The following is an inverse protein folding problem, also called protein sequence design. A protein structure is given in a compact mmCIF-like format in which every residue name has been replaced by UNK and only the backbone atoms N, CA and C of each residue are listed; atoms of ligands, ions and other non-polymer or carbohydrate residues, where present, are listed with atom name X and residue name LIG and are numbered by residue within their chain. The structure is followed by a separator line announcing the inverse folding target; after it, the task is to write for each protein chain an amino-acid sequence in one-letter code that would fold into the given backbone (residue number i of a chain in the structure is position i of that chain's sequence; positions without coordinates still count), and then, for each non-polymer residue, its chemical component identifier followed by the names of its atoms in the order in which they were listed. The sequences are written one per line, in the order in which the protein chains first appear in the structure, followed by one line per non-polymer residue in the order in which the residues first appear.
data_IF_655275611278
#
_entry.id   IF_655275611278
#
_cell.length_a   1.000
_cell.length_b   1.000
_cell.length_c   1.000
_cell.angle_alpha   90.00
_cell.angle_beta   90.00
_cell.angle_gamma   90.00
#
_symmetry.space_group_name_H-M   'P 1'
#
loop_
_entity.id
_entity.type
_entity.pdbx_description
1 polymer ?
#
# COMPACT_ATOMS: atom_id res chain seq x y z
N UNK A 1 -15.93 -10.60 11.88
CA UNK A 1 -16.32 -11.54 10.78
C UNK A 1 -17.00 -12.77 10.62
N UNK A 2 -17.92 -12.88 9.41
CA UNK A 2 -18.91 -13.96 9.88
C UNK A 2 -18.56 -14.69 8.30
N UNK A 3 -18.22 -16.11 8.73
CA UNK A 3 -17.99 -17.13 7.38
C UNK A 3 -19.37 -17.25 7.08
N UNK A 4 -19.41 -17.67 5.57
CA UNK A 4 -20.99 -17.90 5.31
C UNK A 4 -21.19 -18.27 3.80
N UNK A 5 -21.52 -19.35 3.52
CA UNK A 5 -21.76 -20.00 1.75
C UNK A 5 -21.97 -19.37 1.21
N UNK A 6 -22.06 -19.10 0.09
CA UNK A 6 -22.27 -18.23 -0.96
C UNK A 6 -21.70 -18.90 -2.47
N UNK A 7 -22.97 -19.19 -3.28
CA UNK A 7 -22.89 -19.26 -4.80
C UNK A 7 -21.28 -18.68 -5.09
N UNK A 8 -20.49 -20.25 -5.85
CA UNK A 8 -19.19 -19.13 -6.73
C UNK A 8 -19.85 -17.94 -7.29
N UNK A 9 -18.91 -17.18 -7.52
CA UNK A 9 -19.36 -16.14 -8.32
C UNK A 9 -19.42 -16.51 -9.66
N UNK A 10 -20.46 -15.88 -10.72
CA UNK A 10 -19.74 -16.30 -12.39
C UNK A 10 -19.83 -14.85 -13.10
N UNK A 11 -19.19 -14.80 -13.88
CA UNK A 11 -18.66 -14.18 -15.27
C UNK A 11 -19.76 -13.83 -15.85
N UNK A 12 -19.96 -12.71 -15.98
CA UNK A 12 -21.43 -12.19 -16.44
C UNK A 12 -21.08 -11.11 -17.55
N UNK A 13 -19.46 -10.45 -17.82
CA UNK A 13 -19.46 -9.60 -19.00
C UNK A 13 -18.55 -10.14 -19.54
N UNK A 14 -18.22 -9.99 -21.17
CA UNK A 14 -17.18 -10.67 -21.55
C UNK A 14 -15.81 -10.34 -21.55
N UNK A 15 -15.34 -9.24 -20.50
CA UNK A 15 -13.99 -8.92 -20.37
C UNK A 15 -14.04 -9.00 -18.89
N UNK A 16 -14.67 -9.90 -18.20
CA UNK A 16 -14.51 -10.50 -16.65
C UNK A 16 -13.44 -11.85 -16.49
N UNK A 17 -12.79 -11.91 -15.59
CA UNK A 17 -11.92 -13.33 -15.33
C UNK A 17 -12.21 -14.03 -14.05
N UNK A 18 -12.91 -14.88 -13.89
CA UNK A 18 -12.86 -15.71 -12.60
C UNK A 18 -11.76 -16.47 -11.96
N UNK A 19 -10.90 -15.93 -10.65
CA UNK A 19 -9.83 -16.14 -9.96
C UNK A 19 -10.28 -16.98 -8.70
N UNK A 20 -10.03 -18.41 -8.54
CA UNK A 20 -9.50 -19.25 -7.36
C UNK A 20 -8.71 -18.23 -6.55
N UNK A 21 -8.55 -17.96 -5.56
CA UNK A 21 -8.04 -17.09 -4.51
C UNK A 21 -6.70 -18.16 -3.96
N UNK A 22 -5.43 -17.57 -3.71
CA UNK A 22 -4.42 -18.47 -2.95
C UNK A 22 -4.40 -18.04 -1.83
N UNK A 23 -4.09 -16.33 -1.98
CA UNK A 23 -3.75 -16.19 -1.06
C UNK A 23 -4.15 -14.18 -0.81
N UNK A 24 -4.62 -13.33 0.47
CA UNK A 24 -5.10 -12.16 0.56
C UNK A 24 -4.65 -11.50 1.53
N UNK A 25 -4.15 -10.02 1.32
CA UNK A 25 -3.56 -9.78 3.04
C UNK A 25 -4.89 -8.62 3.46
N UNK A 26 -4.71 -8.70 4.74
CA UNK A 26 -5.47 -7.95 5.67
C UNK A 26 -4.80 -6.28 5.41
N UNK A 27 -5.65 -4.85 4.92
CA UNK A 27 -5.38 -3.89 4.88
C UNK A 27 -5.63 -3.40 6.38
N UNK A 28 -4.97 -2.34 6.19
CA UNK A 28 -5.66 -1.07 7.37
C UNK A 28 -6.55 -0.85 7.26
N UNK A 29 -7.40 -0.75 5.90
CA UNK A 29 -8.66 -0.42 5.32
C UNK A 29 -10.06 -1.55 5.48
N UNK A 30 -9.70 -2.31 5.76
CA UNK A 30 -10.43 -3.76 6.22
C UNK A 30 -10.12 -3.66 7.73
N UNK A 31 -9.56 -3.40 8.40
CA UNK A 31 -9.52 -3.38 9.86
C UNK A 31 -10.84 -1.95 10.06
N UNK A 32 -10.53 -0.88 9.59
CA UNK A 32 -11.77 0.49 10.00
C UNK A 32 -12.93 -0.34 9.29
N UNK A 33 -12.89 -0.86 8.45
CA UNK A 33 -14.25 -1.54 7.51
C UNK A 33 -14.59 -2.20 8.84
N UNK A 34 -14.33 -3.08 9.45
CA UNK A 34 -14.59 -4.31 10.42
C UNK A 34 -15.07 -3.25 11.48
N UNK A 35 -14.58 -2.32 12.27
CA UNK A 35 -14.82 -1.64 13.27
C UNK A 35 -16.04 -0.47 12.85
N UNK A 36 -16.36 -0.34 11.48
CA UNK A 36 -17.66 0.31 11.23
C UNK A 36 -17.23 2.22 10.34
N UNK A 37 -15.75 2.57 10.60
CA UNK A 37 -15.26 3.43 10.82
C UNK A 37 -14.86 3.94 9.05
N UNK A 38 -14.51 2.69 8.03
CA UNK A 38 -14.58 2.90 7.09
C UNK A 38 -15.87 3.78 6.22
N UNK A 39 -15.50 5.22 5.48
CA UNK A 39 -16.32 6.08 4.80
C UNK A 39 -17.26 5.24 3.98
N UNK A 40 -16.84 4.44 3.05
CA UNK A 40 -17.56 3.40 2.10
C UNK A 40 -17.51 2.10 1.87
N UNK A 41 -16.43 0.91 2.39
CA UNK A 41 -17.16 -0.11 3.04
C UNK A 41 -17.98 -0.24 3.78
N UNK A 42 -19.12 -0.59 3.90
CA UNK A 42 -20.27 -1.32 5.02
C UNK A 42 -20.48 -2.32 4.71
N UNK A 43 -21.32 -3.02 5.92
CA UNK A 43 -21.71 -3.90 5.63
C UNK A 43 -23.14 -4.47 5.06
N UNK A 44 -23.65 -5.20 4.41
CA UNK A 44 -23.03 -6.44 4.60
C UNK A 44 -21.75 -6.31 2.97
N UNK A 45 -20.71 -7.34 3.27
CA UNK A 45 -19.85 -6.93 2.08
C UNK A 45 -18.70 -7.96 2.07
N UNK A 46 -17.84 -8.50 1.18
CA UNK A 46 -16.96 -9.34 1.42
C UNK A 46 -15.83 -8.39 1.37
N UNK A 47 -14.67 -8.35 2.07
CA UNK A 47 -13.53 -7.58 1.94
C UNK A 47 -12.60 -8.10 1.24
N UNK A 48 -11.07 -7.64 1.47
CA UNK A 48 -9.69 -8.19 0.95
C UNK A 48 -10.00 -7.80 -0.95
N UNK A 49 -8.78 -7.09 -0.60
CA UNK A 49 -8.61 -6.46 -2.16
C UNK A 49 -6.53 -6.56 -2.48
N UNK A 50 -5.93 -7.12 -1.48
CA UNK A 50 -4.88 -7.95 -1.62
C UNK A 50 -4.49 -8.95 -2.55
N UNK A 51 -4.91 -9.23 -3.40
CA UNK A 51 -4.88 -10.84 -3.71
C UNK A 51 -4.22 -11.55 -4.51
N UNK A 52 -3.90 -12.25 -4.95
CA UNK A 52 -3.12 -13.55 -5.73
C UNK A 52 -4.03 -14.96 -5.73
N UNK A 53 -4.09 -15.03 -7.37
CA UNK A 53 -4.70 -16.65 -7.36
C UNK A 53 -4.59 -17.08 -8.94
N UNK A 54 -5.35 -18.18 -9.09
CA UNK A 54 -5.34 -18.86 -10.30
C UNK A 54 -6.45 -18.16 -11.29
N UNK A 55 -6.46 -17.87 -12.39
CA UNK A 55 -7.22 -18.07 -13.41
C UNK A 55 -8.35 -19.00 -13.49
N UNK A 56 -9.61 -19.54 -13.46
CA UNK A 56 -10.38 -20.91 -13.52
C UNK A 56 -11.18 -20.83 -14.58
N UNK A 57 -11.52 -19.22 -14.87
CA UNK A 57 -12.58 -19.18 -16.17
C UNK A 57 -12.09 -17.37 -16.84
N UNK A 58 -12.37 -17.28 -18.02
CA UNK A 58 -12.41 -16.37 -18.86
C UNK A 58 -13.59 -16.08 -19.64
N UNK A 59 -13.79 -14.77 -20.07
CA UNK A 59 -15.02 -14.36 -20.80
C UNK A 59 -14.81 -14.58 -22.30
N UNK A 60 -15.55 -14.27 -23.08
CA UNK A 60 -14.88 -14.45 -24.47
C UNK A 60 -14.16 -13.13 -25.40
N UNK A 61 -14.12 -11.83 -24.77
CA UNK A 61 -13.56 -10.84 -25.08
C UNK A 61 -11.63 -10.63 -24.37
N UNK A 62 -12.09 -11.74 -23.46
CA UNK A 62 -10.55 -11.77 -22.43
C UNK A 62 -9.28 -12.62 -23.71
N UNK A 63 -8.08 -11.74 -24.16
CA UNK A 63 -7.23 -12.25 -24.59
C UNK A 63 -5.94 -12.68 -24.09
N UNK A 64 -5.61 -11.85 -22.92
CA UNK A 64 -4.67 -11.91 -22.60
C UNK A 64 -4.37 -12.85 -21.62
N UNK A 65 -5.01 -13.47 -21.28
CA UNK A 65 -5.09 -14.40 -19.87
C UNK A 65 -5.92 -15.84 -20.21
N UNK A 66 -5.60 -16.42 -20.00
CA UNK A 66 -6.42 -18.21 -20.21
C UNK A 66 -6.09 -18.75 -18.41
N UNK A 67 -7.09 -19.99 -18.36
CA UNK A 67 -7.26 -20.78 -17.29
C UNK A 67 -5.85 -21.07 -17.28
N UNK A 68 -5.55 -21.28 -15.93
CA UNK A 68 -4.30 -21.89 -14.91
C UNK A 68 -3.15 -20.48 -15.40
N UNK A 69 -3.43 -19.56 -15.56
CA UNK A 69 -2.83 -18.49 -15.48
C UNK A 69 -2.31 -18.00 -13.90
N UNK A 70 -1.16 -17.69 -13.29
CA UNK A 70 -1.14 -17.21 -12.27
C UNK A 70 -0.78 -15.91 -12.03
N UNK A 71 -2.03 -15.04 -10.83
CA UNK A 71 -2.41 -13.54 -11.47
C UNK A 71 -2.40 -13.06 -10.02
N UNK A 72 -2.49 -11.68 -10.36
CA UNK A 72 -2.72 -10.38 -9.22
C UNK A 72 -3.89 -9.65 -9.51
N UNK A 73 -4.76 -8.92 -8.61
CA UNK A 73 -5.55 -8.35 -9.09
C UNK A 73 -5.34 -6.26 -8.51
N UNK A 74 -4.92 -5.39 -9.44
CA UNK A 74 -5.25 -4.36 -9.13
C UNK A 74 -6.82 -3.98 -8.57
N UNK A 75 -6.94 -3.10 -7.46
CA UNK A 75 -7.86 -3.04 -6.81
C UNK A 75 -8.93 -2.03 -7.22
N UNK A 76 -8.70 -1.66 -8.61
CA UNK A 76 -9.34 -0.24 -9.06
C UNK A 76 -10.22 -1.06 -10.52
N UNK A 77 -11.24 -1.15 -10.70
CA UNK A 77 -11.93 -0.81 -12.13
C UNK A 77 -12.39 0.27 -12.19
N UNK A 78 -12.11 0.94 -13.44
CA UNK A 78 -12.11 2.51 -13.91
C UNK A 78 -13.16 2.36 -15.20
N UNK A 79 -13.55 3.71 -15.24
CA UNK A 79 -14.11 3.66 -16.72
C UNK A 79 -13.97 3.59 -18.18
N UNK A 80 -12.24 3.86 -18.15
CA UNK A 80 -11.86 3.73 -18.72
C UNK A 80 -11.28 4.84 -20.15
N UNK A 81 -12.46 5.72 -19.96
CA UNK A 81 -12.92 7.09 -20.99
C UNK A 81 -13.21 8.41 -20.38
N UNK A 82 -12.83 8.96 -19.12
CA UNK A 82 -12.67 10.05 -18.50
C UNK A 82 -11.41 10.49 -18.45
N UNK A 83 -10.88 12.12 -18.24
CA UNK A 83 -9.67 12.43 -18.25
C UNK A 83 -8.98 11.86 -17.47
N UNK A 84 -9.08 11.60 -16.30
CA UNK A 84 -7.83 10.87 -15.55
C UNK A 84 -7.30 9.72 -16.15
N UNK A 85 -8.30 8.85 -16.35
CA UNK A 85 -8.06 7.34 -16.99
C UNK A 85 -7.15 7.71 -18.51
N UNK A 86 -7.67 8.54 -19.17
CA UNK A 86 -7.26 8.42 -20.79
C UNK A 86 -5.11 8.94 -20.28
N UNK A 87 -5.61 9.64 -19.68
CA UNK A 87 -4.03 10.25 -19.00
C UNK A 87 -3.05 9.20 -18.32
N UNK A 88 -3.74 7.72 -17.58
CA UNK A 88 -2.92 6.74 -16.71
C UNK A 88 -3.83 7.56 -15.40
N UNK A 89 -4.12 8.57 -14.76
CA UNK A 89 -4.15 8.93 -13.32
C UNK A 89 -5.23 8.10 -13.17
N UNK A 90 -5.64 6.75 -12.89
CA UNK A 90 -6.85 5.90 -13.00
C UNK A 90 -7.64 6.23 -11.45
N UNK A 91 -6.29 5.96 -10.82
CA UNK A 91 -6.75 6.47 -8.96
C UNK A 91 -7.57 7.27 -8.93
N UNK A 92 -7.87 8.70 -9.58
CA UNK A 92 -8.25 9.44 -9.74
C UNK A 92 -9.95 9.36 -10.72
N UNK A 93 -10.20 8.23 -10.91
CA UNK A 93 -11.25 8.14 -11.70
C UNK A 93 -12.37 8.49 -10.90
N UNK A 94 -13.40 9.12 -11.10
CA UNK A 94 -14.42 9.52 -10.49
C UNK A 94 -15.62 8.52 -10.40
N UNK A 95 -15.36 7.33 -11.48
CA UNK A 95 -16.66 6.23 -11.37
C UNK A 95 -15.81 5.00 -11.06
N UNK A 96 -14.64 4.99 -10.12
CA UNK A 96 -13.71 3.74 -9.68
C UNK A 96 -14.32 3.06 -9.35
N UNK A 97 -14.78 1.95 -8.84
CA UNK A 97 -15.05 0.58 -8.12
C UNK A 97 -13.37 0.02 -7.39
N UNK A 98 -14.19 -0.15 -6.35
CA UNK A 98 -13.15 -0.79 -5.30
C UNK A 98 -13.26 -1.78 -5.08
N UNK A 99 -11.93 -3.08 -5.61
CA UNK A 99 -12.31 -4.51 -4.80
C UNK A 99 -12.14 -4.12 -3.17
N UNK A 100 -13.85 -5.45 -2.69
CA UNK A 100 -13.69 -5.62 -1.46
C UNK A 100 -14.76 -3.88 -1.04
N UNK A 101 -15.51 -3.59 -1.67
CA UNK A 101 -16.98 -3.02 -1.81
C UNK A 101 -17.88 -3.13 -2.13
N UNK A 102 -19.23 -2.73 -1.89
CA UNK A 102 -20.60 -2.82 -2.58
C UNK A 102 -20.74 -2.95 -3.85
N UNK A 103 -19.90 -2.52 -5.11
CA UNK A 103 -20.23 -2.54 -5.89
C UNK A 103 -19.02 -3.21 -6.59
N UNK A 104 -18.01 -4.16 -5.77
CA UNK A 104 -17.25 -5.12 -6.14
C UNK A 104 -16.42 -5.55 -5.05
N UNK A 105 -17.75 -7.40 -5.11
CA UNK A 105 -17.02 -7.64 -3.95
C UNK A 105 -15.37 -8.39 -3.78
N UNK A 106 -14.61 -8.36 -2.35
CA UNK A 106 -13.73 -8.73 -2.57
C UNK A 106 -13.14 -10.06 -2.25
N UNK A 107 -12.00 -10.26 -2.14
CA UNK A 107 -10.89 -11.60 -2.16
C UNK A 107 -11.09 -12.43 -1.08
N UNK A 108 -11.56 -12.01 0.22
CA UNK A 108 -11.91 -12.80 1.30
C UNK A 108 -12.96 -14.12 1.04
N UNK A 109 -12.96 -14.84 -0.27
CA UNK A 109 -13.64 -15.99 -0.30
C UNK A 109 -12.83 -17.17 -1.20
N UNK A 110 -12.75 -17.98 -1.59
CA UNK A 110 -12.61 -19.00 -2.63
C UNK A 110 -12.46 -18.41 -3.57
N UNK A 111 -13.01 -17.61 -4.30
CA UNK A 111 -13.19 -17.45 -5.64
C UNK A 111 -13.55 -15.56 -5.98
N UNK A 112 -13.24 -14.94 -6.84
CA UNK A 112 -13.80 -13.13 -7.18
C UNK A 112 -13.82 -13.20 -8.57
N UNK A 113 -14.67 -12.36 -9.31
CA UNK A 113 -14.22 -12.39 -10.33
C UNK A 113 -13.59 -10.52 -10.67
N UNK A 114 -12.68 -10.30 -10.95
CA UNK A 114 -12.48 -8.65 -11.85
C UNK A 114 -12.57 -8.88 -12.98
N UNK A 115 -12.59 -7.96 -14.09
CA UNK A 115 -12.49 -7.36 -15.18
C UNK A 115 -10.71 -7.63 -15.80
N UNK A 116 -10.50 -8.43 -16.65
CA UNK A 116 -8.84 -8.25 -17.23
C UNK A 116 -8.04 -7.14 -17.27
N UNK A 117 -8.46 -5.87 -17.40
CA UNK A 117 -7.89 -4.75 -17.47
C UNK A 117 -7.19 -4.59 -15.95
N UNK A 118 -7.58 -5.21 -14.82
CA UNK A 118 -7.69 -4.85 -13.45
C UNK A 118 -6.55 -6.04 -13.14
N UNK A 119 -6.09 -7.08 -13.90
CA UNK A 119 -5.61 -8.08 -13.79
C UNK A 119 -4.28 -8.16 -14.57
N UNK A 120 -3.43 -8.69 -13.26
CA UNK A 120 -1.66 -8.32 -13.79
C UNK A 120 -1.13 -10.10 -13.70
N UNK A 121 0.11 -10.45 -14.53
CA UNK A 121 0.22 -11.84 -14.40
C UNK A 121 1.19 -11.78 -13.34
N UNK A 122 1.11 -12.99 -12.93
CA UNK A 122 2.25 -13.42 -11.40
C UNK A 122 3.30 -13.60 -12.10
N UNK A 123 4.25 -13.33 -12.25
CA UNK A 123 5.72 -13.96 -11.99
C UNK A 123 6.15 -15.40 -11.85
N UNK A 124 6.44 -16.37 -12.00
CA UNK A 124 6.95 -17.83 -12.05
C UNK A 124 7.79 -17.82 -11.22
N UNK A 125 8.29 -17.01 -10.38
CA UNK A 125 9.74 -17.11 -9.36
C UNK A 125 9.52 -16.07 -8.67
N UNK A 126 7.60 -15.71 -8.43
CA UNK A 126 6.99 -15.05 -6.96
C UNK A 126 5.99 -16.33 -6.75
N UNK A 127 6.21 -16.54 -5.51
CA UNK A 127 4.75 -16.72 -4.61
C UNK A 127 3.94 -16.37 -4.75
N UNK A 128 2.34 -16.77 -4.19
CA UNK A 128 1.36 -16.52 -4.06
C UNK A 128 1.09 -14.79 -2.81
N UNK A 129 1.71 -15.77 -1.93
CA UNK A 129 1.91 -14.91 -0.73
C UNK A 129 2.76 -13.51 -1.16
N UNK A 130 4.20 -13.64 -1.81
CA UNK A 130 4.50 -12.26 -2.45
C UNK A 130 3.26 -11.53 -3.45
N UNK A 131 2.84 -12.21 -4.12
CA UNK A 131 2.03 -11.80 -5.22
C UNK A 131 0.82 -10.82 -4.89
N UNK A 132 -0.05 -11.35 -3.50
CA UNK A 132 -0.84 -10.45 -2.61
C UNK A 132 -0.23 -9.00 -1.67
N UNK A 133 0.65 -9.08 -1.31
CA UNK A 133 1.97 -8.02 -1.45
C UNK A 133 2.28 -7.28 -2.44
N UNK A 134 2.02 -7.50 -3.87
CA UNK A 134 2.06 -6.39 -4.98
C UNK A 134 1.24 -5.09 -4.69
N UNK A 135 0.16 -5.23 -3.97
CA UNK A 135 -0.90 -4.47 -4.10
C UNK A 135 -0.19 -2.80 -2.86
N UNK A 136 0.11 -3.71 -1.74
CA UNK A 136 1.00 -2.47 -0.98
C UNK A 136 2.29 -1.81 -1.02
N UNK A 137 3.22 -2.56 -2.06
CA UNK A 137 4.02 -2.49 -2.57
C UNK A 137 3.82 -1.69 -3.54
N UNK A 138 2.59 -1.49 -4.63
CA UNK A 138 2.03 -0.55 -5.63
C UNK A 138 2.04 0.99 -5.12
N UNK A 139 1.56 0.74 -3.53
CA UNK A 139 0.87 1.63 -3.10
C UNK A 139 2.11 2.84 -2.66
N UNK A 140 3.37 1.75 -2.76
CA UNK A 140 4.95 2.52 -2.09
C UNK A 140 5.53 3.11 -3.10
N UNK A 141 5.29 2.47 -4.35
CA UNK A 141 5.89 3.14 -5.90
C UNK A 141 4.96 4.37 -6.34
N UNK A 142 3.90 4.59 -5.89
CA UNK A 142 3.03 5.50 -6.23
C UNK A 142 3.59 7.04 -5.64
N UNK A 143 3.36 6.46 -4.03
CA UNK A 143 4.16 7.11 -2.96
C UNK A 143 5.39 8.05 -3.46
N UNK A 144 6.93 7.15 -3.82
CA UNK A 144 7.56 7.86 -4.38
C UNK A 144 7.54 8.30 -5.75
N UNK A 145 7.09 7.68 -6.62
CA UNK A 145 6.66 8.42 -7.89
C UNK A 145 5.81 10.13 -7.30
N UNK A 146 5.01 10.04 -6.72
CA UNK A 146 4.10 11.48 -6.43
C UNK A 146 5.01 12.31 -5.46
N UNK A 147 6.13 11.96 -5.16
CA UNK A 147 7.48 12.66 -4.37
C UNK A 147 8.23 13.20 -5.65
N UNK A 148 7.90 12.53 -6.53
CA UNK A 148 9.12 12.72 -7.68
C UNK A 148 10.22 12.47 -7.31
N UNK A 149 10.80 11.58 -6.72
CA UNK A 149 12.27 10.80 -5.95
C UNK A 149 13.03 10.91 -7.10
N UNK A 150 14.31 11.70 -5.92
CA UNK A 150 15.58 11.34 -7.29
C UNK A 150 16.92 10.61 -6.87
N UNK A 151 17.36 9.75 -7.60
CA UNK A 151 18.69 8.84 -7.01
C UNK A 151 19.33 10.25 -6.76
N UNK A 152 20.25 10.00 -5.33
CA UNK A 152 21.11 10.76 -4.28
C UNK A 152 20.35 11.39 -3.22
N UNK A 153 18.83 11.13 -3.20
CA UNK A 153 18.14 12.22 -2.59
C UNK A 153 18.19 12.04 -0.90
N UNK A 154 17.66 12.47 0.28
CA UNK A 154 17.48 11.87 1.58
C UNK A 154 15.80 12.04 1.72
N UNK A 155 15.83 10.97 2.24
CA UNK A 155 14.13 10.93 2.87
C UNK A 155 13.86 10.56 4.33
N UNK A 156 12.56 11.03 5.06
CA UNK A 156 12.20 10.76 6.14
C UNK A 156 11.20 10.00 5.71
N UNK A 157 10.97 8.74 6.77
CA UNK A 157 9.49 7.93 6.67
C UNK A 157 8.51 8.28 7.74
N UNK A 158 8.05 8.60 8.08
CA UNK A 158 6.48 8.77 9.22
C UNK A 158 5.94 7.77 9.20
N UNK A 159 6.10 6.44 10.14
CA UNK A 159 5.27 5.74 10.34
C UNK A 159 5.63 4.35 9.41
N UNK A 160 6.26 3.03 10.14
CA UNK A 160 7.42 2.10 9.05
C UNK A 160 6.16 0.96 9.19
N UNK A 161 4.88 1.41 9.33
CA UNK A 161 4.43 -0.26 8.97
C UNK A 161 4.12 -0.54 7.64
N UNK A 162 3.25 -1.74 6.78
CA UNK A 162 3.26 -2.04 5.60
C UNK A 162 3.74 -1.38 4.95
N UNK A 163 2.83 -0.28 4.47
CA UNK A 163 3.36 0.78 3.25
C UNK A 163 4.84 1.29 3.59
N UNK A 164 4.96 1.89 5.07
CA UNK A 164 6.29 2.64 5.25
C UNK A 164 7.22 2.34 5.00
N UNK A 165 7.35 0.60 5.16
CA UNK A 165 8.36 -0.02 5.64
C UNK A 165 8.58 -0.63 3.77
N UNK A 166 7.41 -1.01 2.73
CA UNK A 166 7.93 -1.15 1.49
C UNK A 166 7.73 -0.18 0.51
N UNK A 167 7.56 1.08 1.24
CA UNK A 167 8.46 2.57 0.57
C UNK A 167 9.95 2.54 0.68
N UNK A 168 10.39 1.71 1.89
CA UNK A 168 11.57 2.28 2.24
C UNK A 168 12.44 1.40 1.42
N UNK A 169 11.84 0.25 1.02
CA UNK A 169 12.22 -0.81 -0.10
C UNK A 169 12.32 0.03 -1.15
N UNK A 170 11.65 0.31 -2.08
CA UNK A 170 10.90 1.31 -2.95
C UNK A 170 12.62 2.57 -3.12
N UNK A 171 12.22 3.71 -1.75
CA UNK A 171 13.15 4.72 -1.62
C UNK A 171 14.60 3.78 -2.16
N UNK A 172 15.01 2.88 -1.13
CA UNK A 172 16.50 2.11 -1.80
C UNK A 172 16.78 1.70 -3.45
N UNK A 173 15.42 1.58 -3.84
CA UNK A 173 15.48 0.45 -5.16
C UNK A 173 15.64 1.98 -6.17
N UNK A 174 15.39 3.06 -6.04
CA UNK A 174 15.20 4.30 -6.61
C UNK A 174 16.78 4.76 -6.47
N UNK A 175 17.53 4.41 -5.45
CA UNK A 175 18.86 5.32 -5.16
C UNK A 175 18.95 6.37 -4.50
N UNK A 176 17.65 6.37 -3.41
CA UNK A 176 17.94 7.61 -1.99
C UNK A 176 19.00 7.08 -1.20
N UNK A 177 20.02 8.27 -1.16
CA UNK A 177 21.22 8.09 -0.44
C UNK A 177 21.01 8.35 1.40
N UNK A 178 20.21 8.71 2.18
CA UNK A 178 19.76 8.55 3.26
C UNK A 178 18.08 8.48 3.42
N UNK A 179 17.83 7.28 4.21
CA UNK A 179 16.60 7.05 4.50
C UNK A 179 16.40 6.59 5.88
N UNK A 180 15.79 7.83 6.57
CA UNK A 180 15.38 7.97 7.37
C UNK A 180 14.06 7.07 8.06
N UNK A 181 13.79 6.32 8.95
CA UNK A 181 12.40 5.73 9.38
C UNK A 181 11.95 6.22 10.70
N UNK A 182 10.89 6.13 10.89
CA UNK A 182 10.62 6.66 12.72
C UNK A 182 8.93 5.37 12.70
N UNK A 183 8.90 5.07 13.55
CA UNK A 183 7.86 4.23 13.98
C UNK A 183 7.43 4.40 15.61
N UNK A 184 6.77 3.79 16.01
CA UNK A 184 6.34 3.64 17.83
C UNK A 184 6.28 2.09 18.10
N UNK A 185 6.99 1.39 16.90
CA UNK A 185 7.41 -0.07 17.71
C UNK A 185 8.70 -0.28 16.97
N UNK A 186 9.17 -1.15 17.95
CA UNK A 186 10.96 -1.31 17.19
C UNK A 186 10.85 -2.29 16.15
N UNK A 187 9.71 -3.72 16.06
CA UNK A 187 10.22 -4.24 15.13
C UNK A 187 9.88 -3.89 13.56
N UNK A 188 9.12 -2.65 13.54
CA UNK A 188 8.49 -2.04 12.17
C UNK A 188 10.06 -1.73 11.61
N UNK A 189 10.78 -0.68 12.94
CA UNK A 189 12.15 -0.44 12.24
C UNK A 189 13.45 -1.53 12.31
N UNK A 190 13.45 -2.44 12.64
CA UNK A 190 14.24 -3.51 12.70
C UNK A 190 13.95 -3.95 10.95
N UNK A 191 12.68 -4.21 10.85
CA UNK A 191 12.76 -4.82 9.66
C UNK A 191 12.58 -3.84 8.55
N UNK A 192 12.75 -2.92 8.61
CA UNK A 192 13.08 -1.72 7.54
C UNK A 192 14.48 -1.74 7.83
N UNK A 193 15.20 -1.62 8.30
CA UNK A 193 16.41 -1.45 8.54
C UNK A 193 17.66 -2.38 7.65
N UNK A 194 17.07 -4.17 8.79
CA UNK A 194 17.57 -5.25 8.01
C UNK A 194 17.17 -5.67 6.68
N UNK A 195 15.69 -5.52 6.64
CA UNK A 195 15.47 -6.05 4.91
C UNK A 195 15.25 -4.86 4.10
N UNK A 196 14.82 -3.90 4.52
CA UNK A 196 13.95 -2.60 3.23
C UNK A 196 14.76 -1.64 2.98
N UNK A 197 16.56 -1.69 3.40
CA UNK A 197 17.08 -0.68 3.81
C UNK A 197 17.38 0.51 3.96
N UNK A 198 16.28 1.15 5.02
CA UNK A 198 16.69 1.95 6.41
C UNK A 198 18.19 2.21 6.29
N UNK A 199 18.59 3.47 6.23
CA UNK A 199 19.72 3.78 6.98
C UNK A 199 19.76 4.44 8.32
N UNK A 200 19.04 4.86 8.76
CA UNK A 200 18.62 5.19 10.04
C UNK A 200 17.25 4.59 10.69
N UNK A 201 16.97 4.71 11.95
CA UNK A 201 15.94 4.41 12.21
C UNK A 201 15.45 5.09 13.87
N UNK A 202 14.54 5.39 14.45
CA UNK A 202 14.07 6.18 15.03
C UNK A 202 12.78 5.69 16.24
N UNK A 203 12.68 4.87 17.52
CA UNK A 203 11.88 4.90 18.46
C UNK A 203 11.29 5.89 18.67
N UNK A 204 9.76 6.38 18.37
CA UNK A 204 9.13 7.86 19.22
C UNK A 204 8.56 7.24 20.23
N UNK A 205 7.91 7.85 20.75
CA UNK A 205 8.00 9.36 20.87
C UNK A 205 9.94 9.45 21.07
N UNK A 206 10.19 10.69 20.66
CA UNK A 206 11.81 11.05 20.91
C UNK A 206 12.17 12.18 20.44
N UNK A 207 11.98 13.10 21.87
CA UNK A 207 12.53 14.39 21.85
C UNK A 207 13.34 14.92 21.10
N UNK A 208 14.31 14.43 20.80
CA UNK A 208 15.54 14.77 19.74
C UNK A 208 15.57 14.50 18.27
N UNK A 209 14.16 13.72 17.66
CA UNK A 209 14.21 12.93 16.67
C UNK A 209 14.23 14.17 15.77
N UNK A 210 13.97 15.27 15.36
CA UNK A 210 14.31 16.63 14.68
C UNK A 210 15.45 16.54 14.56
N UNK A 211 15.83 16.96 15.79
CA UNK A 211 17.68 17.70 15.60
C UNK A 211 18.56 16.50 15.73
N UNK A 212 18.60 15.46 15.46
CA UNK A 212 19.17 14.12 14.55
C UNK A 212 18.67 13.94 13.57
N UNK A 213 17.69 14.03 12.99
CA UNK A 213 17.33 14.04 11.43
C UNK A 213 17.86 15.63 10.95
N UNK A 214 17.97 16.71 11.61
CA UNK A 214 19.09 18.29 11.11
C UNK A 214 20.58 17.52 10.91
N UNK A 215 21.27 16.89 12.11
CA UNK A 215 22.25 16.02 11.89
C UNK A 215 22.95 15.38 11.41
N UNK A 216 21.98 14.84 11.02
CA UNK A 216 22.88 13.29 9.50
C UNK A 216 22.52 14.08 8.70
N UNK A 217 21.74 15.32 8.19
CA UNK A 217 21.70 15.69 7.01
C UNK A 217 22.37 17.53 7.15
N UNK A 218 22.74 17.12 7.86
CA UNK A 218 24.61 18.52 7.88
C UNK A 218 23.44 19.66 8.15
N UNK A 219 22.54 19.90 8.71
CA UNK A 219 21.38 21.22 9.24
C UNK A 219 20.39 21.33 7.94
N UNK A 220 20.51 21.20 7.15
CA UNK A 220 19.28 21.45 5.65
C UNK A 220 18.24 20.69 6.24
N UNK A 221 17.79 19.32 6.36
CA UNK A 221 16.83 18.22 6.76
C UNK A 221 16.69 17.67 5.26
N UNK A 222 15.59 16.66 5.36
CA UNK A 222 15.65 15.75 3.90
C UNK A 222 15.18 16.68 2.75
N UNK A 223 15.05 15.55 1.83
CA UNK A 223 14.54 16.38 0.56
C UNK A 223 13.03 15.79 0.12
N UNK A 224 12.73 14.62 0.98
CA UNK A 224 11.27 14.01 0.66
C UNK A 224 10.94 13.72 2.23
N UNK A 225 9.69 13.79 2.76
CA UNK A 225 9.25 13.16 4.10
C UNK A 225 7.64 12.76 3.44
N UNK A 226 7.44 11.59 3.91
CA UNK A 226 6.27 10.26 3.78
C UNK A 226 5.51 10.29 4.68
N UNK A 227 4.37 10.84 5.04
CA UNK A 227 3.34 10.60 6.01
C UNK A 227 3.04 9.68 5.80
N UNK A 228 3.00 8.01 6.42
CA UNK A 228 2.71 7.04 6.21
C UNK A 228 1.97 6.35 7.52
N UNK A 229 2.10 6.79 8.58
CA UNK A 229 0.73 7.00 9.96
C UNK A 229 0.01 7.93 10.29
N UNK A 230 -1.45 7.06 10.68
CA UNK A 230 -2.92 8.57 10.45
C UNK A 230 -2.48 9.46 12.10
N UNK A 231 -1.27 9.61 12.29
CA UNK A 231 -0.80 10.76 13.34
C UNK A 231 -0.77 12.20 12.78
N UNK A 232 -2.06 13.24 12.53
CA UNK A 232 -1.70 14.21 11.78
C UNK A 232 -0.64 15.06 12.79
N UNK A 233 -0.23 14.96 13.69
CA UNK A 233 0.80 15.22 14.71
C UNK A 233 2.16 15.36 13.61
N UNK A 234 2.63 14.42 13.50
CA UNK A 234 3.61 13.79 11.84
C UNK A 234 3.84 15.39 11.17
N UNK A 235 2.56 15.77 10.19
CA UNK A 235 2.72 16.23 9.39
C UNK A 235 3.63 17.75 9.89
N UNK A 236 3.60 18.53 11.35
CA UNK A 236 3.86 19.26 11.68
C UNK A 236 6.17 18.67 11.55
N UNK A 237 6.02 17.58 12.61
CA UNK A 237 7.25 17.46 12.21
C UNK A 237 7.79 17.36 10.83
N UNK A 238 7.20 16.40 9.75
CA UNK A 238 7.47 16.48 8.50
C UNK A 238 7.66 18.08 8.31
N UNK A 239 7.64 18.95 8.36
CA UNK A 239 7.63 20.72 7.91
C UNK A 239 8.74 20.96 8.38
N UNK A 240 8.81 20.73 10.05
CA UNK A 240 9.87 21.05 10.42
C UNK A 240 11.56 20.52 10.29
N UNK A 241 11.46 18.72 9.90
CA UNK A 241 12.32 18.21 9.37
C UNK A 241 12.76 18.26 7.65
N UNK A 242 12.05 18.75 6.88
CA UNK A 242 12.02 18.95 5.55
C UNK A 242 13.17 20.09 5.14
N UNK A 243 13.70 20.21 4.56
CA UNK A 243 14.85 21.08 3.86
C UNK A 243 14.07 22.24 3.04
N UNK A 244 14.43 23.58 2.28
CA UNK A 244 14.28 24.49 1.35
C UNK A 244 13.95 23.84 0.28
N UNK A 245 12.56 23.70 -0.12
CA UNK A 245 11.69 23.19 -1.50
C UNK A 245 11.55 21.56 -1.26
N UNK A 246 11.60 21.09 0.19
CA UNK A 246 11.21 19.59 -0.06
C UNK A 246 9.67 19.75 -0.08
N UNK A 247 9.55 18.22 -0.22
CA UNK A 247 8.41 17.82 -0.05
C UNK A 247 7.99 16.73 0.74
N UNK A 248 6.19 17.17 1.31
CA UNK A 248 5.98 16.30 2.33
C UNK A 248 4.65 15.45 1.32
N UNK A 249 4.38 14.54 1.27
CA UNK A 249 3.87 13.59 0.85
C UNK A 249 2.94 13.00 2.05
N UNK A 250 1.47 13.12 1.79
CA UNK A 250 0.62 12.37 2.50
C UNK A 250 -0.20 11.58 2.42
N UNK A 251 -0.31 9.90 2.79
CA UNK A 251 -0.50 9.14 2.82
C UNK A 251 -1.30 8.12 2.72
N UNK A 252 -1.55 8.31 4.52
CA UNK A 252 -1.80 7.86 5.81
C UNK A 252 -3.69 8.52 5.47
N UNK A 253 -4.94 8.26 5.85
CA UNK A 253 -6.03 8.09 6.10
C UNK A 253 -5.93 9.22 7.31
N UNK A 254 -6.00 10.49 6.82
CA UNK A 254 -5.56 11.66 8.03
C UNK A 254 -6.82 11.88 8.35
N UNK A 255 -8.20 11.29 8.94
CA UNK A 255 -9.81 11.41 8.88
C UNK A 255 -10.12 12.76 9.96
N UNK A 256 -9.31 12.31 10.88
CA UNK A 256 -9.70 13.61 11.98
C UNK A 256 -9.60 14.91 11.86
N UNK A 257 -10.23 15.23 12.68
CA UNK A 257 -10.16 16.95 12.86
C UNK A 257 -9.39 18.00 12.10
N UNK A 258 -9.77 19.39 11.61
CA UNK A 258 -8.79 19.87 10.94
C UNK A 258 -7.43 20.11 11.06
N UNK A 259 -6.67 19.64 10.23
CA UNK A 259 -5.18 19.75 10.53
C UNK A 259 -4.59 21.19 10.96
N UNK A 260 -4.21 21.34 11.90
CA UNK A 260 -3.79 22.98 12.23
C UNK A 260 -1.76 22.23 12.15
N UNK A 261 -1.33 23.75 11.18
CA UNK A 261 -0.10 23.13 11.05
C UNK A 261 0.55 25.33 10.63
N UNK A 262 1.73 24.83 11.49
CA UNK A 262 2.49 26.70 10.83
C UNK A 262 3.06 26.73 9.62
N UNK A 263 2.45 27.92 9.13
CA UNK A 263 2.10 27.82 7.75
C UNK A 263 3.71 28.74 6.87
N UNK A 264 4.03 29.77 8.42
CA UNK A 264 5.28 30.37 7.86
C UNK A 264 6.42 29.41 7.44
N UNK A 265 6.57 28.81 8.13
CA UNK A 265 7.84 27.05 7.67
C UNK A 265 7.50 26.58 5.81
N UNK A 266 6.29 26.52 5.48
CA UNK A 266 6.07 26.29 4.53
C UNK A 266 6.04 27.22 3.76
N UNK A 267 6.09 28.44 3.99
CA UNK A 267 6.59 30.05 2.68
C UNK A 267 7.64 30.36 3.24
N UNK A 268 8.76 30.30 4.03
CA UNK A 268 9.53 30.77 3.87
C UNK A 268 10.67 29.56 3.72
N UNK A 269 10.54 28.31 3.67
CA UNK A 269 11.31 26.62 2.71
C UNK A 269 10.44 26.83 1.62
N UNK A 270 9.90 26.96 0.99
CA UNK A 270 9.05 27.14 -0.21
C UNK A 270 8.68 25.42 -0.17
N UNK A 271 7.96 24.94 0.99
CA UNK A 271 7.64 23.41 0.69
C UNK A 271 6.92 23.30 -0.05
N UNK A 272 6.45 21.79 -1.13
CA UNK A 272 5.42 21.14 -1.27
C UNK A 272 5.08 20.09 -0.83
N UNK A 273 3.38 20.34 -0.47
CA UNK A 273 2.51 19.89 0.55
C UNK A 273 1.70 18.60 -0.84
N UNK A 274 1.83 17.35 -0.91
CA UNK A 274 1.69 16.38 -1.75
C UNK A 274 0.68 15.60 -1.90
N UNK A 275 -0.47 14.74 -1.98
CA UNK A 275 -1.28 13.87 -1.51
C UNK A 275 -1.40 13.02 -2.23
N UNK A 276 -1.12 11.72 -1.92
CA UNK A 276 -1.09 10.52 -2.60
C UNK A 276 -2.15 8.96 -2.00
N UNK A 277 -3.18 9.07 -3.45
CA UNK A 277 -3.93 7.91 -3.28
C UNK A 277 -3.84 6.72 -4.02
N UNK A 278 -3.92 5.58 -3.57
CA UNK A 278 -4.11 3.83 -4.43
C UNK A 278 -2.88 4.26 -5.38
N UNK A 279 -3.00 3.59 -6.47
CA UNK A 279 -1.89 3.71 -7.74
C UNK A 279 -2.23 3.91 -8.55
N UNK A 280 -1.14 3.48 -10.11
CA UNK A 280 -1.48 3.64 -11.26
C UNK A 280 -1.84 2.54 -12.46
N UNK A 281 -1.40 2.15 -13.23
CA UNK A 281 -1.17 0.41 -13.89
C UNK A 281 0.33 0.40 -14.08
N UNK A 282 0.77 1.88 -14.07
CA UNK A 282 2.73 1.54 -14.16
C UNK A 282 3.22 1.57 -13.17
N UNK A 283 2.83 1.75 -11.88
CA UNK A 283 3.08 1.70 -10.28
C UNK A 283 3.08 -0.14 -10.27
N UNK A 284 1.83 -0.53 -10.41
CA UNK A 284 1.61 -1.98 -10.37
C UNK A 284 2.66 -2.52 -11.22
N UNK A 285 2.75 -2.21 -12.44
CA UNK A 285 3.96 -3.28 -13.11
C UNK A 285 5.55 -2.87 -12.85
N UNK A 286 5.56 -1.65 -12.30
CA UNK A 286 7.08 -1.86 -11.68
C UNK A 286 7.08 -2.20 -10.53
N UNK A 287 6.03 -1.92 -9.69
CA UNK A 287 5.99 -3.15 -8.12
C UNK A 287 6.54 -4.39 -8.59
N UNK A 288 5.66 -5.02 -9.40
CA UNK A 288 5.75 -6.73 -10.27
C UNK A 288 7.43 -6.91 -10.48
N UNK A 289 7.69 -5.70 -11.13
CA UNK A 289 9.70 -5.98 -11.62
C UNK A 289 10.08 -5.65 -10.58
N UNK A 290 9.89 -4.74 -9.23
CA UNK A 290 10.85 -4.41 -8.31
C UNK A 290 11.27 -5.86 -7.24
N UNK A 291 9.70 -6.64 -7.10
CA UNK A 291 9.42 -7.52 -6.32
C UNK A 291 10.30 -8.59 -7.43
N UNK A 292 9.73 -9.06 -8.20
CA UNK A 292 10.77 -9.98 -9.11
C UNK A 292 11.90 -9.99 -9.47
N UNK A 293 12.43 -9.32 -9.41
CA UNK A 293 13.71 -8.57 -9.23
C UNK A 293 14.91 -8.79 -8.30
N UNK A 294 13.92 -8.91 -6.93
CA UNK A 294 14.43 -8.87 -5.73
C UNK A 294 15.16 -7.57 -4.66
N UNK A 295 14.74 -6.65 -6.11
CA UNK A 295 15.38 -5.00 -5.68
C UNK A 295 14.33 -4.50 -4.18
N UNK A 296 13.13 -5.33 -3.85
CA UNK A 296 12.51 -5.41 -2.53
C UNK A 296 12.08 -6.05 -2.24
N UNK A 297 12.16 -6.73 -0.89
CA UNK A 297 12.06 -7.52 -0.41
C UNK A 297 10.31 -7.74 0.15
N UNK A 298 9.39 -8.00 -0.43
CA UNK A 298 7.92 -7.96 -0.27
C UNK A 298 7.78 -8.98 0.82
N UNK A 299 7.88 -9.96 1.27
CA UNK A 299 8.28 -10.75 2.39
C UNK A 299 8.76 -10.18 3.82
N UNK A 300 9.67 -9.18 3.92
CA UNK A 300 9.91 -8.44 5.08
C UNK A 300 8.87 -8.23 5.97
N UNK A 301 7.84 -7.77 5.26
CA UNK A 301 6.84 -7.85 6.24
C UNK A 301 5.37 -8.39 6.89
N UNK A 302 5.09 -9.49 5.75
CA UNK A 302 4.87 -10.78 6.09
C UNK A 302 4.90 -11.44 7.34
N UNK A 303 4.35 -10.83 8.50
CA UNK A 303 4.56 -11.72 9.66
C UNK A 303 4.26 -12.74 9.95
N UNK A 304 2.74 -13.04 9.40
CA UNK A 304 1.60 -14.02 9.77
C UNK A 304 0.97 -14.62 8.30
N UNK A 305 1.09 -15.71 8.75
CA UNK A 305 0.31 -16.11 7.32
C UNK A 305 -0.80 -17.40 8.52
N UNK A 306 -2.10 -17.03 8.03
CA UNK A 306 -3.42 -17.66 8.92
C UNK A 306 -4.30 -18.48 7.59
N UNK A 307 -4.97 -19.61 7.69
CA UNK A 307 -5.92 -20.07 6.97
C UNK A 307 -6.71 -19.23 7.07
N UNK A 308 -7.73 -19.10 6.11
CA UNK A 308 -9.45 -17.77 5.96
C UNK A 308 -9.96 -18.27 7.46
N UNK A 309 -9.90 -19.59 7.65
CA UNK A 309 -10.99 -19.78 8.38
C UNK A 309 -10.84 -19.36 10.02
N UNK A 310 -9.32 -18.72 10.19
CA UNK A 310 -8.87 -17.62 11.04
C UNK A 310 -9.41 -16.13 10.70
N UNK A 311 -9.46 -15.47 9.80
CA UNK A 311 -9.69 -14.85 9.23
C UNK A 311 -10.58 -13.59 10.19
N UNK A 312 -10.65 -14.17 11.56
CA UNK A 312 -11.48 -13.10 12.60
C UNK A 312 -9.81 -12.91 13.46
N UNK A 313 -8.97 -13.62 13.60
CA UNK A 313 -7.90 -13.75 14.62
C UNK A 313 -6.49 -12.83 13.72
N UNK A 314 -6.67 -12.89 12.42
CA UNK A 314 -5.93 -12.11 11.34
C UNK A 314 -6.59 -10.94 11.39
N UNK A 315 -7.85 -10.29 11.52
CA UNK A 315 -8.20 -9.22 11.75
C UNK A 315 -8.10 -8.44 13.04
N UNK A 316 -7.92 -9.07 14.15
CA UNK A 316 -7.86 -8.75 15.84
C UNK A 316 -6.15 -8.38 15.55
N UNK A 317 -4.84 -9.38 14.99
CA UNK A 317 -3.80 -9.00 14.73
C UNK A 317 -3.53 -8.13 14.51
N UNK A 318 -4.20 -7.57 13.09
CA UNK A 318 -3.87 -6.20 11.99
C UNK A 318 -4.27 -4.71 12.59
N UNK A 319 -5.40 -5.60 13.84
CA UNK A 319 -5.97 -3.94 14.63
C UNK A 319 -4.43 -4.28 15.77
N UNK A 320 -4.24 -4.98 16.68
CA UNK A 320 -4.01 -4.82 17.69
C UNK A 320 -2.19 -4.42 17.74
N UNK A 321 -1.65 -5.02 16.06
CA UNK A 321 -0.39 -5.27 15.83
C UNK A 321 0.31 -5.65 17.00
N UNK A 322 -0.30 -6.70 17.82
CA UNK A 322 0.24 -7.64 18.87
C UNK A 322 1.67 -9.08 17.99
N UNK A 323 2.16 -9.16 18.88
CA UNK A 323 3.17 -10.54 18.32
C UNK A 323 4.23 -10.03 16.85
N UNK A 324 4.58 -8.95 16.53
CA UNK A 324 4.90 -7.51 15.80
C UNK A 324 4.38 -7.65 14.47
N UNK A 325 3.16 -8.18 14.41
CA UNK A 325 2.35 -8.00 13.41
C UNK A 325 2.44 -6.78 12.42
N UNK A 326 3.09 -6.47 11.06
CA UNK A 326 2.76 -6.08 10.13
C UNK A 326 1.92 -6.25 9.09
N UNK A 327 2.14 -6.96 8.71
CA UNK A 327 1.32 -7.76 7.68
C UNK A 327 0.75 -8.68 8.04
N UNK A 328 -0.92 -9.33 7.99
CA UNK A 328 -1.24 -10.63 8.32
C UNK A 328 -1.48 -11.06 6.69
N UNK A 329 -1.51 -12.29 6.26
CA UNK A 329 -1.71 -12.77 4.95
C UNK A 329 -2.48 -14.34 5.22
N UNK A 330 -4.03 -14.07 4.61
CA UNK A 330 -4.47 -15.27 4.86
C UNK A 330 -4.44 -16.33 3.60
N UNK A 331 -4.62 -17.37 3.88
CA UNK A 331 -4.04 -18.63 3.06
C UNK A 331 -5.68 -19.22 2.42
N UNK A 332 -5.60 -20.39 1.58
CA UNK A 332 -6.88 -20.61 0.39
C UNK A 332 -6.43 -22.22 0.29
#
# INVERSE_FOLDING_TARGET
MVMVDLEQPAIHKPDEILIRTKTVGICGSEVHAFHGTHPYRKAPVILGHEAAGDVVAVGDAVKKFKVGDRVIVDPQWTCGECEYCQRGDINLCPSKKVLGTADWQGAFGEYFVAPAEAIFHLPSNLSYAQGSLIEPLTVGVHVARRADLQAGESVAILGTGAIGGLLSGVCRAQGAKTIITADVRQHCLDVARERLGATHDFLLPNDDFVTAVKQITNGEGVDAVFITADDVSLVNTGIEIAKCRGRIVLVALLTEAPLQFAAYPIISKELQIVGSLMSSKADVQKAIDLAASSQVDVEAIAMHRLPIEQVQEGMELALTKDDGAIKVILEF
#
